data_IF_533010776423
#
_entry.id   IF_533010776423
#
_cell.length_a   1.000
_cell.length_b   1.000
_cell.length_c   1.000
_cell.angle_alpha   90.00
_cell.angle_beta   90.00
_cell.angle_gamma   90.00
#
_symmetry.space_group_name_H-M   'P 1'
#
loop_
_entity.id
_entity.type
_entity.pdbx_description
1 polymer ?
#
# COMPACT_ATOMS: atom_id res chain seq x y z
N UNK A 1 -46.20 25.56 14.73
CA UNK A 1 -45.83 26.30 14.13
C UNK A 1 -44.33 26.29 14.10
N UNK A 2 -44.09 25.39 13.29
CA UNK A 2 -42.20 25.33 13.28
C UNK A 2 -41.94 26.71 12.25
N UNK A 3 -40.93 27.64 12.79
CA UNK A 3 -40.70 28.47 12.19
C UNK A 3 -39.58 28.39 11.19
N UNK A 4 -39.80 28.14 9.71
CA UNK A 4 -39.05 27.84 8.56
C UNK A 4 -37.69 29.04 8.63
N UNK A 5 -36.43 28.82 8.98
CA UNK A 5 -35.42 29.36 9.38
C UNK A 5 -35.08 29.74 7.66
N UNK A 6 -35.57 31.28 6.82
CA UNK A 6 -35.11 31.47 5.15
C UNK A 6 -33.64 31.62 5.92
N UNK A 7 -32.01 30.78 5.32
CA UNK A 7 -31.20 31.33 5.00
C UNK A 7 -31.16 32.62 4.66
N UNK A 8 -30.39 33.78 5.22
CA UNK A 8 -29.92 35.01 4.90
C UNK A 8 -28.89 35.05 3.54
N UNK A 9 -29.17 36.15 2.63
CA UNK A 9 -29.07 36.35 1.58
C UNK A 9 -27.33 35.90 1.13
N UNK A 10 -26.74 36.41 2.75
CA UNK A 10 -24.95 36.57 2.03
C UNK A 10 -24.89 34.73 2.47
N UNK A 11 -25.79 33.78 3.40
CA UNK A 11 -25.50 32.56 3.19
C UNK A 11 -25.51 31.33 2.09
N UNK A 12 -26.72 32.36 1.78
CA UNK A 12 -27.58 31.72 0.24
C UNK A 12 -26.46 32.15 -0.72
N UNK A 13 -25.81 33.22 -0.70
CA UNK A 13 -24.87 33.51 -1.80
C UNK A 13 -23.05 32.99 -1.59
N UNK A 14 -23.10 32.88 -0.70
CA UNK A 14 -21.98 32.18 -0.41
C UNK A 14 -21.90 30.35 -0.90
N UNK A 15 -23.27 30.00 -0.32
CA UNK A 15 -23.77 28.35 -0.87
C UNK A 15 -23.56 28.38 -2.44
N UNK A 16 -24.31 29.88 -2.98
CA UNK A 16 -24.17 29.52 -4.51
C UNK A 16 -22.43 29.66 -5.20
N UNK A 17 -21.69 30.13 -4.51
CA UNK A 17 -20.45 30.39 -5.06
C UNK A 17 -19.79 29.20 -4.93
N UNK A 18 -20.05 28.51 -3.43
CA UNK A 18 -19.24 27.37 -3.56
C UNK A 18 -19.67 26.77 -4.31
N UNK A 19 -21.43 26.45 -4.95
CA UNK A 19 -21.57 25.64 -5.59
C UNK A 19 -21.20 25.22 -7.23
N UNK A 20 -20.66 27.04 -7.32
CA UNK A 20 -20.80 27.55 -8.72
C UNK A 20 -19.19 26.84 -8.51
N UNK A 21 -18.15 27.35 -7.71
CA UNK A 21 -17.18 26.94 -7.52
C UNK A 21 -16.60 25.04 -8.23
N UNK A 22 -17.56 24.39 -7.54
CA UNK A 22 -17.92 23.13 -7.76
C UNK A 22 -18.25 22.54 -8.79
N UNK A 23 -18.96 23.55 -9.54
CA UNK A 23 -19.45 22.95 -10.97
C UNK A 23 -18.54 23.10 -11.93
N UNK A 24 -17.66 24.27 -11.64
CA UNK A 24 -17.19 24.89 -12.42
C UNK A 24 -15.63 23.57 -12.75
N UNK A 25 -15.40 23.49 -11.21
CA UNK A 25 -14.03 22.22 -11.03
C UNK A 25 -14.64 20.78 -11.96
N UNK A 26 -15.93 20.44 -11.87
CA UNK A 26 -16.78 19.11 -12.38
C UNK A 26 -16.80 19.59 -13.75
N UNK A 27 -16.69 20.21 -14.80
CA UNK A 27 -17.23 20.72 -16.22
C UNK A 27 -15.38 20.75 -16.82
N UNK A 28 -15.25 19.74 -17.82
CA UNK A 28 -14.20 19.71 -18.70
C UNK A 28 -14.14 21.29 -19.61
N UNK A 29 -13.42 21.28 -20.76
CA UNK A 29 -13.05 22.69 -21.32
C UNK A 29 -14.00 22.68 -21.71
N UNK A 30 -14.81 21.87 -22.83
CA UNK A 30 -15.84 21.78 -23.20
C UNK A 30 -17.55 22.50 -22.28
N UNK A 31 -17.23 22.39 -21.15
CA UNK A 31 -18.50 23.04 -19.85
C UNK A 31 -19.07 21.78 -19.86
N UNK A 32 -18.97 20.80 -19.85
CA UNK A 32 -19.58 19.54 -19.89
C UNK A 32 -19.06 18.85 -18.20
N UNK A 33 -20.07 18.33 -17.66
CA UNK A 33 -19.86 17.55 -16.88
C UNK A 33 -19.09 16.53 -16.73
N UNK A 34 -18.00 16.51 -16.15
CA UNK A 34 -16.75 15.17 -16.31
C UNK A 34 -17.23 14.18 -15.36
N UNK A 35 -17.53 12.90 -15.76
CA UNK A 35 -18.04 11.72 -15.36
C UNK A 35 -16.92 11.51 -14.59
N UNK A 36 -16.56 12.03 -13.16
CA UNK A 36 -15.62 11.89 -12.18
C UNK A 36 -15.74 11.17 -11.24
N UNK A 37 -14.94 9.80 -11.97
CA UNK A 37 -15.30 8.36 -10.74
C UNK A 37 -14.74 8.61 -9.48
N UNK A 38 -15.61 8.22 -8.37
CA UNK A 38 -15.26 8.51 -7.33
C UNK A 38 -15.51 6.89 -6.31
N UNK A 39 -14.81 6.37 -6.08
CA UNK A 39 -15.24 4.84 -5.44
C UNK A 39 -14.16 5.65 -3.68
N UNK A 40 -15.52 5.01 -3.02
CA UNK A 40 -15.25 5.59 -1.29
C UNK A 40 -15.83 4.32 -0.81
N UNK A 41 -14.81 4.53 0.49
CA UNK A 41 -15.89 3.74 2.27
C UNK A 41 -16.25 4.65 2.63
N UNK A 42 -17.11 4.44 3.77
CA UNK A 42 -17.10 5.13 5.40
C UNK A 42 -16.52 4.31 6.42
N UNK A 43 -15.79 3.89 7.15
CA UNK A 43 -15.72 2.82 8.40
C UNK A 43 -16.12 3.19 9.44
N UNK A 44 -17.24 2.52 10.34
CA UNK A 44 -17.68 2.75 11.27
C UNK A 44 -16.75 2.58 11.98
N UNK A 45 -16.07 3.20 13.10
CA UNK A 45 -15.24 2.90 14.12
C UNK A 45 -15.59 2.09 15.41
N UNK A 46 -16.93 2.40 15.56
CA UNK A 46 -17.64 1.43 16.67
C UNK A 46 -17.91 0.20 16.59
N UNK A 47 -18.15 -0.14 15.40
CA UNK A 47 -18.44 -1.82 15.18
C UNK A 47 -17.17 -2.32 14.90
N UNK A 48 -17.32 -3.12 15.61
CA UNK A 48 -15.95 -4.35 15.75
C UNK A 48 -15.48 -5.33 14.73
N UNK A 49 -16.59 -6.02 13.83
CA UNK A 49 -16.89 -6.26 12.93
C UNK A 49 -16.11 -6.22 11.51
N UNK A 50 -15.13 -7.03 11.36
CA UNK A 50 -14.17 -5.99 9.84
C UNK A 50 -14.79 -6.04 8.60
N UNK A 51 -16.20 -6.52 8.29
CA UNK A 51 -16.69 -6.60 7.26
C UNK A 51 -17.70 -5.33 7.23
N UNK A 52 -18.55 -5.68 8.10
CA UNK A 52 -19.64 -4.91 8.73
C UNK A 52 -19.79 -3.65 8.81
N UNK A 53 -18.37 -2.82 9.56
CA UNK A 53 -17.98 -2.00 9.79
C UNK A 53 -17.88 -0.95 8.67
N UNK A 54 -17.81 -1.77 7.15
CA UNK A 54 -17.38 -0.98 6.24
C UNK A 54 -18.66 -0.59 5.07
N UNK A 55 -18.70 0.41 4.73
CA UNK A 55 -20.06 0.96 3.39
C UNK A 55 -19.44 1.47 2.39
N UNK A 56 -20.00 1.17 1.29
CA UNK A 56 -19.58 1.56 0.30
C UNK A 56 -20.23 2.74 0.35
N UNK A 57 -19.37 3.35 -0.58
CA UNK A 57 -19.92 5.37 -1.16
C UNK A 57 -19.37 5.62 -2.71
N UNK A 58 -20.18 6.58 -3.62
CA UNK A 58 -20.14 7.33 -4.28
C UNK A 58 -20.42 6.01 -5.26
N UNK A 59 -19.79 6.02 -6.26
CA UNK A 59 -19.52 5.04 -7.71
C UNK A 59 -19.44 3.55 -7.33
N UNK A 60 -18.58 3.15 -5.56
CA UNK A 60 -18.67 1.46 -5.70
C UNK A 60 -20.22 1.42 -4.68
N UNK A 61 -20.96 2.31 -4.25
CA UNK A 61 -22.34 1.96 -3.99
C UNK A 61 -23.11 1.03 -4.38
N UNK A 62 -23.74 0.17 -4.22
CA UNK A 62 -23.85 -1.75 -4.39
C UNK A 62 -23.12 -2.36 -5.39
N UNK A 63 -21.64 -1.84 -5.00
CA UNK A 63 -20.63 -2.98 -5.29
C UNK A 63 -20.56 -4.76 -4.70
N UNK A 64 -19.97 -5.38 -5.08
CA UNK A 64 -19.61 -6.13 -4.43
C UNK A 64 -17.90 -6.58 -4.37
N UNK A 65 -17.83 -7.26 -2.85
CA UNK A 65 -16.74 -7.14 -2.71
C UNK A 65 -15.34 -7.82 -3.46
N UNK A 66 -14.12 -7.36 -3.40
CA UNK A 66 -13.44 -8.54 -3.94
C UNK A 66 -12.87 -9.78 -3.21
N UNK A 67 -12.71 -10.64 -3.53
CA UNK A 67 -11.98 -12.06 -2.03
C UNK A 67 -11.58 -12.98 -3.07
N UNK A 68 -10.94 -13.51 -2.23
CA UNK A 68 -9.98 -14.90 -2.89
C UNK A 68 -11.56 -16.44 -2.76
N UNK A 69 -11.32 -16.84 -3.24
CA UNK A 69 -12.23 -18.19 -2.88
C UNK A 69 -11.12 -19.19 -2.61
N UNK A 70 -10.76 -19.45 -1.38
CA UNK A 70 -9.61 -20.62 -1.23
C UNK A 70 -10.07 -21.98 -1.56
N UNK A 71 -11.63 -22.75 -2.07
CA UNK A 71 -12.12 -23.41 -2.01
C UNK A 71 -11.44 -24.40 -3.49
N UNK A 72 -11.75 -22.86 -4.40
CA UNK A 72 -11.12 -23.76 -6.32
C UNK A 72 -9.88 -22.35 -6.51
N UNK A 73 -9.40 -21.88 -5.54
CA UNK A 73 -8.51 -21.12 -6.07
C UNK A 73 -8.44 -20.09 -6.92
N UNK A 74 -9.55 -19.62 -7.26
CA UNK A 74 -10.03 -18.25 -8.03
C UNK A 74 -9.90 -17.08 -7.16
N UNK A 75 -9.73 -16.15 -7.70
CA UNK A 75 -10.04 -15.17 -7.27
C UNK A 75 -11.28 -13.98 -7.96
N UNK A 76 -12.42 -13.96 -6.97
CA UNK A 76 -13.44 -13.08 -7.40
C UNK A 76 -13.56 -11.93 -7.20
N UNK A 77 -13.29 -10.69 -8.28
CA UNK A 77 -13.15 -9.53 -8.28
C UNK A 77 -14.60 -8.73 -7.64
N UNK A 78 -15.56 -9.34 -7.76
CA UNK A 78 -17.22 -8.70 -7.70
C UNK A 78 -17.00 -7.37 -8.30
N UNK A 79 -17.31 -6.45 -8.24
CA UNK A 79 -17.58 -5.22 -9.50
C UNK A 79 -16.60 -4.77 -9.30
N UNK A 80 -15.17 -4.76 -8.91
CA UNK A 80 -14.35 -4.32 -9.38
C UNK A 80 -13.22 -4.49 -10.46
N UNK A 81 -13.24 -5.55 -10.81
CA UNK A 81 -12.68 -6.05 -12.31
C UNK A 81 -12.89 -4.78 -13.53
N UNK A 82 -13.38 -4.43 -13.97
CA UNK A 82 -13.47 -2.76 -14.60
C UNK A 82 -13.28 -1.87 -13.91
N UNK A 83 -12.76 -1.60 -12.66
CA UNK A 83 -12.37 0.06 -12.16
C UNK A 83 -11.46 0.42 -12.52
N UNK A 84 -10.80 1.22 -12.81
CA UNK A 84 -9.37 1.29 -13.80
C UNK A 84 -8.26 1.05 -13.37
N UNK A 85 -8.02 1.11 -11.40
CA UNK A 85 -7.22 0.81 -10.84
C UNK A 85 -6.49 -0.38 -10.77
N UNK A 86 -7.98 -1.71 -11.56
CA UNK A 86 -7.77 -2.55 -11.28
C UNK A 86 -7.19 -3.27 -12.96
N UNK A 87 -8.59 -2.50 -13.70
CA UNK A 87 -7.89 -2.88 -14.69
C UNK A 87 -6.46 -2.34 -15.59
N UNK A 88 -5.92 -1.47 -15.19
CA UNK A 88 -4.88 -0.64 -16.04
C UNK A 88 -3.64 -0.86 -14.94
N UNK A 89 -3.84 -1.90 -13.77
CA UNK A 89 -2.81 -2.33 -13.25
C UNK A 89 -1.84 -3.30 -14.03
N UNK A 90 -0.64 -3.18 -14.52
CA UNK A 90 -0.06 -4.29 -15.28
C UNK A 90 1.25 -4.46 -14.86
N UNK A 91 1.73 -5.64 -14.78
CA UNK A 91 3.16 -6.35 -14.52
C UNK A 91 3.99 -5.64 -15.46
N UNK A 92 5.58 -5.06 -15.22
CA UNK A 92 6.14 -4.87 -16.31
C UNK A 92 7.42 -4.87 -15.75
N UNK A 93 8.32 -4.82 -16.68
CA UNK A 93 10.16 -5.04 -16.63
C UNK A 93 10.38 -3.71 -16.69
N UNK A 94 10.69 -3.18 -15.49
CA UNK A 94 11.31 -1.56 -16.15
C UNK A 94 13.23 -1.40 -15.88
N UNK A 95 13.47 -0.48 -16.93
CA UNK A 95 14.97 -0.35 -16.84
C UNK A 95 15.11 -0.07 -15.98
N UNK A 96 16.72 0.53 -15.24
CA UNK A 96 17.30 1.32 -14.49
C UNK A 96 16.70 2.76 -14.76
N UNK A 97 16.49 3.31 -15.78
CA UNK A 97 15.95 5.00 -15.82
C UNK A 97 14.63 5.05 -15.37
N UNK A 98 13.53 3.76 -15.50
CA UNK A 98 12.27 3.49 -15.06
C UNK A 98 11.49 3.55 -15.79
N UNK A 99 12.09 3.69 -17.03
CA UNK A 99 11.32 2.88 -18.42
C UNK A 99 10.77 2.14 -18.40
N UNK A 100 9.64 1.47 -18.84
CA UNK A 100 9.06 0.06 -19.15
C UNK A 100 10.08 -0.07 -20.20
N UNK A 101 10.72 -1.63 -20.37
CA UNK A 101 11.23 -2.63 -21.29
C UNK A 101 10.62 -3.44 -22.28
N UNK A 102 9.24 -3.94 -21.28
CA UNK A 102 8.35 -4.67 -22.04
C UNK A 102 7.30 -4.91 -20.23
N UNK A 103 5.64 -5.63 -21.16
CA UNK A 103 4.71 -6.06 -20.20
C UNK A 103 4.92 -7.44 -20.17
N UNK A 104 4.97 -8.30 -19.13
CA UNK A 104 4.51 -9.41 -19.04
C UNK A 104 3.22 -9.70 -19.22
N UNK A 105 3.53 -11.26 -19.61
CA UNK A 105 1.96 -11.50 -19.81
C UNK A 105 1.26 -12.07 -18.19
N UNK A 106 0.14 -11.22 -18.38
CA UNK A 106 -1.09 -11.38 -16.88
C UNK A 106 -1.03 -12.67 -15.67
N UNK A 107 -1.02 -13.81 -16.64
CA UNK A 107 -0.61 -15.06 -16.13
C UNK A 107 0.04 -15.92 -15.69
N UNK A 108 1.54 -15.70 -16.63
CA UNK A 108 2.14 -16.35 -16.56
C UNK A 108 3.63 -15.47 -16.94
N UNK A 109 3.86 -15.10 -15.51
CA UNK A 109 4.63 -14.05 -16.13
C UNK A 109 6.68 -14.32 -16.40
N UNK A 110 6.44 -16.13 -16.84
CA UNK A 110 7.60 -16.51 -16.98
C UNK A 110 7.36 -15.59 -18.68
N UNK A 111 6.89 -15.54 -19.11
CA UNK A 111 6.09 -14.81 -20.67
C UNK A 111 6.03 -13.18 -20.77
N UNK A 112 6.72 -12.72 -21.63
CA UNK A 112 6.12 -11.46 -21.99
C UNK A 112 4.35 -11.15 -22.88
N UNK A 113 3.94 -10.03 -22.57
CA UNK A 113 2.69 -10.08 -22.95
C UNK A 113 2.45 -10.67 -24.75
N UNK A 114 3.64 -10.63 -25.59
CA UNK A 114 3.16 -11.07 -26.71
C UNK A 114 3.48 -12.87 -26.82
N UNK A 115 3.62 -13.51 -25.73
CA UNK A 115 3.68 -15.23 -25.45
C UNK A 115 5.36 -15.54 -25.20
N UNK A 116 6.20 -14.63 -25.89
CA UNK A 116 7.79 -14.95 -26.05
C UNK A 116 8.27 -14.91 -24.30
N UNK A 117 9.67 -15.37 -24.30
CA UNK A 117 10.07 -15.99 -22.59
C UNK A 117 10.47 -14.47 -21.94
N UNK A 118 10.03 -13.97 -20.92
CA UNK A 118 10.50 -13.01 -19.89
C UNK A 118 12.07 -13.25 -19.35
N UNK A 119 12.41 -12.22 -19.05
CA UNK A 119 13.79 -12.71 -18.14
C UNK A 119 13.41 -11.92 -16.60
N UNK A 120 12.38 -12.36 -16.28
CA UNK A 120 11.59 -12.07 -14.54
C UNK A 120 12.56 -13.10 -14.09
N UNK A 121 13.37 -14.25 -13.78
CA UNK A 121 14.11 -15.01 -13.44
C UNK A 121 15.57 -14.72 -13.67
N UNK A 122 15.80 -14.49 -14.83
CA UNK A 122 17.30 -14.31 -14.88
C UNK A 122 17.93 -13.37 -13.69
N UNK A 123 19.14 -13.80 -13.44
CA UNK A 123 20.15 -13.32 -12.49
C UNK A 123 20.65 -12.37 -12.98
N UNK A 124 21.37 -12.28 -14.68
CA UNK A 124 21.79 -11.53 -15.41
C UNK A 124 21.22 -10.09 -15.60
N UNK A 125 19.98 -9.90 -15.79
CA UNK A 125 19.45 -9.26 -16.18
C UNK A 125 19.68 -7.54 -15.66
N UNK A 126 19.45 -7.03 -16.17
CA UNK A 126 19.39 -5.42 -15.68
C UNK A 126 18.10 -4.69 -15.26
N UNK A 127 16.74 -5.56 -15.65
CA UNK A 127 15.75 -5.44 -14.82
C UNK A 127 15.30 -5.43 -14.02
N UNK A 128 14.08 -4.90 -13.49
CA UNK A 128 13.29 -5.03 -12.33
C UNK A 128 11.57 -5.31 -12.32
N UNK A 129 11.22 -6.58 -11.99
CA UNK A 129 10.22 -6.64 -11.88
C UNK A 129 8.97 -6.10 -11.51
N UNK A 130 8.23 -5.12 -11.79
CA UNK A 130 7.27 -4.28 -11.04
C UNK A 130 6.03 -4.53 -11.30
N UNK A 131 4.82 -3.87 -10.65
CA UNK A 131 3.33 -3.72 -10.68
C UNK A 131 3.73 -2.46 -11.13
N UNK A 132 2.72 -1.91 -12.22
CA UNK A 132 2.86 -0.28 -12.53
C UNK A 132 1.28 0.12 -12.26
N UNK A 133 1.16 1.13 -11.01
CA UNK A 133 -0.08 1.51 -10.97
C UNK A 133 -0.69 2.92 -11.83
N UNK A 134 -1.83 2.77 -12.55
CA UNK A 134 -1.98 3.79 -13.00
C UNK A 134 -2.56 5.54 -11.78
N UNK A 135 -1.91 7.02 -12.27
CA UNK A 135 -2.26 7.64 -11.34
C UNK A 135 -3.40 7.62 -10.55
N UNK A 136 -3.69 7.77 -9.24
CA UNK A 136 -4.89 7.54 -8.17
C UNK A 136 -4.82 8.46 -7.25
N UNK A 137 -5.93 9.63 -7.53
CA UNK A 137 -6.32 10.91 -6.18
C UNK A 137 -6.56 9.93 -5.03
N UNK A 138 -5.50 9.90 -4.20
CA UNK A 138 -6.42 9.69 -2.58
C UNK A 138 -7.21 10.53 -1.62
N UNK A 139 -8.30 10.53 -1.37
CA UNK A 139 -8.81 11.07 -0.19
C UNK A 139 -9.16 10.65 1.20
N UNK A 140 -8.44 11.18 2.55
CA UNK A 140 -8.27 10.11 3.90
C UNK A 140 -8.68 11.17 4.46
N UNK A 141 -9.55 10.93 5.62
CA UNK A 141 -10.23 11.69 6.83
C UNK A 141 -10.91 11.36 7.74
N UNK A 142 -11.50 11.91 8.78
CA UNK A 142 -12.21 11.52 9.88
C UNK A 142 -13.12 12.52 10.11
N UNK A 143 -14.21 11.74 10.32
CA UNK A 143 -15.77 12.84 10.81
C UNK A 143 -16.15 11.89 12.14
N UNK A 144 -16.19 12.52 13.30
CA UNK A 144 -16.57 11.39 14.23
C UNK A 144 -16.61 10.00 14.42
N UNK A 145 -16.91 9.34 14.63
CA UNK A 145 -16.75 8.09 14.67
C UNK A 145 -16.45 6.88 12.91
N UNK A 146 -16.34 7.91 12.34
CA UNK A 146 -16.45 6.92 10.59
C UNK A 146 -14.77 7.61 10.74
N UNK A 147 -14.49 7.06 9.99
CA UNK A 147 -13.14 7.72 8.93
C UNK A 147 -13.52 6.86 7.56
N UNK A 148 -12.87 8.15 6.48
CA UNK A 148 -13.12 7.50 4.89
C UNK A 148 -11.91 7.70 3.89
N UNK A 149 -12.48 6.95 3.05
CA UNK A 149 -11.18 6.24 1.77
C UNK A 149 -11.79 6.79 0.59
N UNK A 150 -11.07 7.21 0.12
CA UNK A 150 -12.08 7.51 -1.96
C UNK A 150 -10.93 7.66 -2.43
N UNK A 151 -11.00 7.27 -3.47
CA UNK A 151 -10.12 6.57 -4.92
C UNK A 151 -11.06 7.83 -5.91
N UNK A 152 -9.88 8.25 -6.75
CA UNK A 152 -10.57 8.96 -8.17
C UNK A 152 -9.52 8.63 -8.81
N UNK A 153 -9.71 8.87 -10.11
CA UNK A 153 -8.90 9.02 -11.12
C UNK A 153 -8.74 10.15 -11.64
N UNK A 154 -9.03 11.43 -10.68
CA UNK A 154 -9.14 12.58 -11.22
C UNK A 154 -8.98 13.16 -9.85
N UNK A 155 -8.51 14.58 -9.87
CA UNK A 155 -8.12 14.97 -8.89
C UNK A 155 -9.89 16.31 -8.22
N UNK A 156 -10.42 15.46 -7.73
CA UNK A 156 -11.91 16.21 -7.49
C UNK A 156 -11.48 17.94 -6.73
N UNK A 157 -10.96 17.40 -5.72
CA UNK A 157 -10.55 18.91 -4.99
C UNK A 157 -9.25 19.16 -3.94
N UNK A 158 -9.38 20.13 -3.05
CA UNK A 158 -7.74 20.18 -2.69
C UNK A 158 -7.58 19.07 -0.93
N UNK A 159 -8.64 17.88 -1.12
CA UNK A 159 -8.50 17.23 -0.35
C UNK A 159 -8.32 15.97 -0.47
N UNK A 160 -7.91 15.90 -2.38
CA UNK A 160 -7.37 14.80 -3.39
C UNK A 160 -5.84 15.16 -2.88
N UNK A 161 -5.29 13.83 -2.92
CA UNK A 161 -3.62 14.44 -3.12
C UNK A 161 -3.16 12.76 -3.84
N UNK A 162 -1.86 12.89 -4.52
CA UNK A 162 -1.81 11.62 -5.25
C UNK A 162 -0.07 11.63 -4.42
N UNK A 163 -0.09 11.76 -3.30
CA UNK A 163 1.44 11.60 -2.87
C UNK A 163 2.29 10.37 -3.22
N UNK A 164 1.65 9.27 -3.47
CA UNK A 164 2.51 8.16 -4.02
C UNK A 164 2.98 8.14 -5.29
N UNK A 165 2.25 8.79 -5.92
CA UNK A 165 3.16 9.50 -7.46
C UNK A 165 4.08 11.02 -7.61
N UNK A 166 4.21 11.39 -6.08
CA UNK A 166 4.91 12.94 -6.27
C UNK A 166 6.23 12.72 -6.25
N UNK A 167 7.13 13.06 -7.42
CA UNK A 167 8.32 13.66 -7.31
C UNK A 167 9.42 14.19 -6.38
N UNK A 168 10.58 14.14 -6.28
CA UNK A 168 11.50 14.90 -5.78
C UNK A 168 11.29 16.48 -5.76
N UNK A 169 10.59 16.88 -7.18
CA UNK A 169 10.65 18.19 -7.94
C UNK A 169 9.13 18.67 -6.97
N UNK A 170 8.45 17.67 -6.89
CA UNK A 170 6.98 18.58 -6.40
C UNK A 170 5.94 18.00 -7.55
N UNK A 171 6.82 17.40 -8.68
CA UNK A 171 5.64 17.05 -10.22
C UNK A 171 4.64 15.66 -9.20
N UNK A 172 3.53 15.26 -10.26
CA UNK A 172 3.04 14.20 -9.93
C UNK A 172 3.36 13.57 -11.23
N UNK A 173 3.74 12.32 -11.25
CA UNK A 173 3.60 11.20 -12.26
C UNK A 173 2.68 10.40 -12.73
N UNK A 174 2.45 10.56 -13.69
CA UNK A 174 1.08 9.25 -14.42
C UNK A 174 1.49 7.73 -14.04
N UNK A 175 2.36 6.98 -13.79
CA UNK A 175 2.53 6.28 -12.71
C UNK A 175 3.39 5.97 -11.60
N UNK A 176 2.84 5.11 -10.64
CA UNK A 176 4.23 4.65 -9.44
C UNK A 176 4.48 2.97 -9.94
N UNK A 177 5.05 2.83 -9.51
CA UNK A 177 5.86 1.21 -9.39
C UNK A 177 5.82 0.79 -7.97
N UNK A 178 5.27 -0.37 -7.57
CA UNK A 178 5.46 -1.28 -6.58
C UNK A 178 6.21 -2.95 -7.31
N UNK A 179 7.34 -3.04 -6.16
CA UNK A 179 7.84 -4.21 -6.69
C UNK A 179 6.87 -5.72 -6.60
N UNK A 180 6.53 -6.15 -7.66
CA UNK A 180 5.94 -7.71 -7.67
C UNK A 180 6.55 -8.26 -7.22
N UNK A 181 7.91 -8.47 -6.43
CA UNK A 181 8.52 -9.59 -5.37
C UNK A 181 9.58 -8.59 -4.63
N UNK A 182 9.55 -9.34 -3.57
CA UNK A 182 10.63 -9.14 -2.32
C UNK A 182 11.82 -8.55 -2.96
N UNK A 183 12.65 -7.58 -2.04
CA UNK A 183 13.68 -7.40 -2.78
C UNK A 183 14.65 -8.73 -2.17
N UNK A 184 15.30 -8.53 -3.23
CA UNK A 184 16.80 -9.85 -3.42
C UNK A 184 17.90 -8.78 -3.77
N UNK A 185 19.15 -9.12 -3.24
CA UNK A 185 20.14 -8.33 -3.15
C UNK A 185 21.49 -9.39 -4.15
N UNK A 186 21.89 -8.95 -5.49
CA UNK A 186 22.35 -9.52 -6.41
C UNK A 186 23.94 -9.45 -6.32
N UNK A 187 24.31 -8.82 -5.25
CA UNK A 187 26.07 -8.45 -4.75
C UNK A 187 26.15 -7.28 -5.12
N UNK A 188 25.19 -6.25 -5.98
CA UNK A 188 25.26 -5.16 -6.26
C UNK A 188 23.91 -3.69 -5.39
N UNK A 189 23.05 -4.84 -5.93
CA UNK A 189 21.55 -3.84 -6.16
C UNK A 189 20.36 -4.46 -5.18
N UNK A 190 19.85 -3.82 -5.14
CA UNK A 190 18.33 -4.42 -4.63
C UNK A 190 17.72 -4.77 -5.69
N UNK A 191 16.84 -5.78 -5.68
CA UNK A 191 16.31 -6.37 -6.95
C UNK A 191 15.00 -6.67 -6.75
N UNK A 192 13.96 -6.53 -7.75
CA UNK A 192 12.43 -7.33 -7.51
C UNK A 192 12.58 -8.34 -8.80
N UNK A 193 13.27 -9.91 -8.30
CA UNK A 193 12.56 -10.75 -9.16
C UNK A 193 12.37 -12.03 -8.70
N UNK A 194 11.92 -12.34 -10.13
CA UNK A 194 11.26 -13.90 -9.70
C UNK A 194 12.79 -15.13 -9.10
N UNK A 195 12.03 -16.65 -8.44
CA UNK A 195 12.93 -17.37 -7.79
C UNK A 195 14.22 -17.03 -7.19
N UNK A 196 14.14 -15.77 -6.37
CA UNK A 196 15.08 -15.17 -5.67
C UNK A 196 15.11 -15.83 -3.98
N UNK A 197 15.78 -15.69 -3.43
CA UNK A 197 16.24 -15.38 -1.94
C UNK A 197 16.10 -13.78 -1.64
N UNK A 198 14.94 -13.41 -0.37
CA UNK A 198 14.72 -12.35 -0.03
C UNK A 198 15.97 -11.76 0.43
N UNK A 199 16.25 -10.54 0.43
CA UNK A 199 17.30 -9.63 0.99
C UNK A 199 17.03 -9.16 2.72
N UNK A 200 17.74 -9.44 3.63
CA UNK A 200 17.74 -9.47 5.07
C UNK A 200 19.05 -9.03 5.62
N UNK A 201 18.63 -9.17 6.92
CA UNK A 201 19.93 -8.90 7.74
C UNK A 201 20.81 -7.51 7.54
N UNK A 202 20.17 -6.73 7.30
CA UNK A 202 21.11 -5.06 6.43
C UNK A 202 20.04 -4.06 7.39
N UNK A 203 20.94 -3.53 7.50
CA UNK A 203 20.52 -1.43 7.54
C UNK A 203 19.87 -1.20 6.99
N UNK A 204 19.00 -0.08 7.20
CA UNK A 204 18.04 1.01 6.58
C UNK A 204 19.16 1.52 5.74
N UNK A 205 20.06 2.41 6.26
CA UNK A 205 20.92 2.97 4.97
C UNK A 205 21.31 1.59 3.57
N UNK A 206 21.75 0.93 4.55
CA UNK A 206 22.28 -0.35 2.99
C UNK A 206 21.01 -0.76 2.20
N UNK A 207 20.14 -1.02 3.03
CA UNK A 207 18.42 -1.61 1.86
C UNK A 207 18.10 -0.11 0.72
N UNK A 208 18.09 1.25 1.41
CA UNK A 208 18.60 2.41 0.67
C UNK A 208 19.25 2.59 -0.59
N UNK A 209 20.45 2.40 0.07
CA UNK A 209 21.76 2.66 -0.91
C UNK A 209 22.01 1.50 -1.93
N UNK A 210 21.64 -0.06 -1.85
CA UNK A 210 21.02 -0.96 -2.99
C UNK A 210 20.22 -0.78 -3.50
N UNK A 211 19.04 -0.28 -3.55
CA UNK A 211 17.56 0.60 -3.99
C UNK A 211 18.30 1.43 -5.29
N UNK A 212 19.16 2.58 -4.12
CA UNK A 212 19.35 3.77 -5.14
C UNK A 212 20.61 3.33 -6.26
N UNK A 213 20.91 2.29 -6.06
CA UNK A 213 22.25 1.49 -7.08
C UNK A 213 21.45 1.27 -8.60
N UNK A 214 20.07 0.88 -8.45
CA UNK A 214 19.35 0.75 -9.67
C UNK A 214 19.19 2.05 -10.65
N UNK A 215 19.74 3.47 -10.12
CA UNK A 215 19.50 4.51 -11.10
C UNK A 215 18.23 5.28 -10.17
N UNK A 216 18.77 6.74 -10.83
CA UNK A 216 18.09 8.10 -10.05
C UNK A 216 16.76 7.21 -9.94
N UNK A 217 16.05 7.71 -8.34
CA UNK A 217 14.58 7.63 -8.01
C UNK A 217 14.32 6.31 -7.46
N UNK A 218 15.22 5.28 -7.80
CA UNK A 218 14.83 4.28 -6.69
C UNK A 218 15.14 4.27 -5.32
N UNK A 219 14.41 4.24 -4.29
CA UNK A 219 14.22 4.08 -3.24
C UNK A 219 13.36 2.57 -2.54
N UNK A 220 13.29 2.31 -1.07
CA UNK A 220 12.78 1.27 -0.97
C UNK A 220 11.25 1.73 -1.28
N UNK A 221 10.11 1.19 -0.56
CA UNK A 221 9.00 1.19 -0.34
C UNK A 221 8.78 2.64 0.63
N UNK A 222 8.05 3.46 0.16
CA UNK A 222 7.57 4.22 0.82
C UNK A 222 5.96 4.23 1.87
N UNK A 223 6.24 5.20 2.88
CA UNK A 223 4.61 5.52 3.41
C UNK A 223 3.63 5.40 2.51
N UNK A 224 3.72 6.88 1.27
CA UNK A 224 3.08 6.81 0.63
C UNK A 224 2.09 6.17 -0.52
N UNK A 225 3.19 5.29 -0.44
CA UNK A 225 2.37 4.12 -1.75
C UNK A 225 2.29 2.46 -0.51
N UNK A 226 2.48 2.23 0.38
CA UNK A 226 1.82 1.73 1.32
C UNK A 226 0.40 2.01 1.81
N UNK A 227 0.47 3.28 2.10
CA UNK A 227 -0.74 3.65 2.46
C UNK A 227 -1.68 3.56 1.32
N UNK A 228 -1.56 3.57 0.22
CA UNK A 228 -2.22 3.52 -0.73
C UNK A 228 -2.53 2.37 -1.21
N UNK A 229 -1.78 1.14 -1.41
CA UNK A 229 -2.39 0.11 -1.01
C UNK A 229 -2.79 -0.53 -0.36
N UNK A 230 -2.42 -0.52 1.19
CA UNK A 230 -3.72 -0.71 1.84
C UNK A 230 -5.09 -0.39 1.98
N UNK A 231 -4.96 1.00 1.42
CA UNK A 231 -6.51 1.93 1.31
C UNK A 231 -7.05 1.43 0.15
N UNK A 232 -6.40 0.66 -0.77
CA UNK A 232 -6.99 -0.14 -2.13
C UNK A 232 -7.62 -1.35 -1.70
N UNK A 233 -6.72 -1.93 -1.13
CA UNK A 233 -6.89 -3.79 -0.25
C UNK A 233 -8.64 -3.08 0.61
N UNK A 234 -8.49 -2.04 1.43
CA UNK A 234 -9.82 -2.33 2.50
C UNK A 234 -10.85 -2.06 0.99
N UNK A 235 -10.61 -1.24 0.61
CA UNK A 235 -11.94 -0.85 -0.55
C UNK A 235 -12.56 -1.84 -1.13
N UNK A 236 -11.50 -2.31 -1.99
CA UNK A 236 -11.62 -3.33 -2.60
C UNK A 236 -12.69 -4.68 -2.10
N UNK A 237 -11.59 -5.15 -0.75
CA UNK A 237 -12.31 -6.40 -0.32
C UNK A 237 -13.60 -6.17 0.81
N UNK A 238 -13.98 -4.64 1.20
CA UNK A 238 -14.52 -3.77 1.79
C UNK A 238 -14.48 -4.75 3.82
N UNK A 239 -13.28 -4.49 3.94
CA UNK A 239 -12.94 -5.50 5.01
C UNK A 239 -11.39 -5.04 5.54
N UNK A 240 -11.27 -5.22 6.67
CA UNK A 240 -9.78 -5.01 7.64
C UNK A 240 -9.20 -6.26 7.81
N UNK A 241 -9.39 -7.29 7.20
CA UNK A 241 -9.29 -8.87 7.62
C UNK A 241 -8.26 -9.53 6.31
N UNK A 242 -7.71 -8.44 5.83
CA UNK A 242 -6.42 -8.98 4.71
C UNK A 242 -6.13 -10.36 4.39
N UNK A 243 -5.76 -10.92 5.58
CA UNK A 243 -5.96 -12.43 5.66
C UNK A 243 -6.87 -13.49 5.47
N UNK A 244 -7.94 -12.64 5.38
CA UNK A 244 -9.42 -13.77 5.39
C UNK A 244 -9.95 -13.16 4.15
N UNK A 245 -9.40 -12.01 3.30
CA UNK A 245 -10.09 -12.08 2.23
C UNK A 245 -8.68 -11.94 0.97
N UNK A 246 -7.89 -12.33 1.39
CA UNK A 246 -6.40 -12.31 -0.23
C UNK A 246 -5.88 -13.46 0.29
N UNK A 247 -5.48 -13.81 1.43
CA UNK A 247 -4.89 -14.92 2.16
C UNK A 247 -3.73 -14.73 3.35
N UNK A 248 -3.68 -15.72 3.46
CA UNK A 248 -2.63 -15.86 5.09
C UNK A 248 -1.25 -15.17 4.72
N UNK A 249 -0.42 -15.11 3.71
CA UNK A 249 0.78 -15.15 3.29
C UNK A 249 1.63 -16.08 4.25
N UNK A 250 3.22 -15.83 3.90
CA UNK A 250 4.25 -16.86 4.86
C UNK A 250 4.08 -16.25 6.24
N UNK A 251 3.82 -17.30 6.96
CA UNK A 251 3.27 -16.16 8.47
C UNK A 251 3.51 -17.49 9.76
N UNK A 252 3.55 -18.90 9.55
CA UNK A 252 3.66 -20.03 9.93
C UNK A 252 4.53 -21.06 9.71
N UNK A 253 5.48 -20.32 9.23
CA UNK A 253 6.72 -21.61 8.28
C UNK A 253 7.85 -21.52 9.42
N UNK A 254 7.71 -20.84 11.10
CA UNK A 254 8.84 -20.76 11.53
C UNK A 254 9.74 -21.92 12.12
N UNK A 255 10.77 -22.24 11.23
CA UNK A 255 11.66 -23.51 11.70
C UNK A 255 12.44 -22.84 12.78
N UNK A 256 13.02 -23.67 13.65
CA UNK A 256 14.00 -23.18 14.96
C UNK A 256 15.52 -23.74 14.46
N UNK A 257 15.55 -23.13 12.95
CA UNK A 257 16.61 -23.24 12.45
C UNK A 257 17.90 -22.78 12.64
N UNK A 258 19.35 -23.18 13.36
CA UNK A 258 20.05 -22.87 13.71
C UNK A 258 21.22 -22.23 11.93
N UNK A 259 20.77 -22.89 10.90
CA UNK A 259 20.96 -22.30 9.78
C UNK A 259 20.72 -20.77 9.48
N UNK A 260 19.73 -20.10 9.90
CA UNK A 260 18.97 -18.79 9.92
C UNK A 260 18.48 -18.54 9.13
N UNK A 261 18.16 -19.93 7.93
CA UNK A 261 17.58 -19.18 6.61
C UNK A 261 15.67 -19.22 6.79
N UNK A 262 15.03 -19.07 7.61
CA UNK A 262 14.38 -18.58 8.19
C UNK A 262 13.26 -18.24 6.84
N UNK A 263 12.12 -18.83 6.79
CA UNK A 263 11.77 -18.89 5.78
C UNK A 263 12.16 -19.23 3.96
N UNK A 264 12.21 -20.19 3.84
CA UNK A 264 12.48 -20.39 2.18
C UNK A 264 11.98 -20.30 1.24
N UNK A 265 10.60 -19.71 1.32
CA UNK A 265 9.77 -19.60 0.13
C UNK A 265 10.64 -18.05 -0.64
N UNK A 266 11.03 -18.47 -2.02
CA UNK A 266 11.84 -17.68 -2.51
C UNK A 266 10.44 -17.12 -3.23
N UNK A 267 10.62 -15.86 -3.70
CA UNK A 267 9.87 -15.08 -4.70
C UNK A 267 9.36 -15.96 -5.72
N UNK A 268 7.99 -15.32 -6.54
CA UNK A 268 7.54 -16.04 -8.20
C UNK A 268 7.01 -17.20 -7.48
N UNK A 269 6.76 -17.43 -6.20
CA UNK A 269 5.55 -18.69 -6.47
C UNK A 269 4.17 -18.83 -6.63
N UNK A 270 4.02 -17.40 -6.86
CA UNK A 270 2.89 -17.16 -7.47
C UNK A 270 2.71 -16.39 -9.22
N UNK A 271 3.86 -16.90 -10.01
CA UNK A 271 4.52 -15.98 -11.32
C UNK A 271 2.90 -16.63 -12.43
N UNK A 272 2.37 -18.33 -11.74
CA UNK A 272 1.17 -18.04 -13.09
C UNK A 272 -0.28 -18.09 -12.22
N UNK A 273 -0.59 -17.33 -10.93
CA UNK A 273 -1.66 -17.12 -10.50
C UNK A 273 -2.33 -15.89 -10.82
N UNK A 274 -1.66 -14.70 -11.98
CA UNK A 274 -2.79 -13.86 -12.15
C UNK A 274 -2.26 -12.44 -11.22
N UNK A 275 -3.08 -11.63 -11.06
CA UNK A 275 -3.26 -10.42 -10.37
C UNK A 275 -3.54 -10.41 -8.65
N UNK A 276 -4.24 -11.41 -8.19
CA UNK A 276 -4.35 -11.50 -7.14
C UNK A 276 -4.61 -13.24 -6.59
N UNK A 277 -4.03 -13.64 -5.83
CA UNK A 277 -3.73 -14.86 -5.62
C UNK A 277 -3.49 -14.99 -3.76
N UNK A 278 -3.74 -15.89 -3.01
CA UNK A 278 -3.50 -16.27 -1.70
C UNK A 278 -3.93 -17.99 -1.39
N UNK A 279 -3.52 -18.23 -0.33
CA UNK A 279 -3.48 -19.35 0.22
C UNK A 279 -3.92 -18.97 1.94
N UNK A 280 -4.67 -20.15 2.21
CA UNK A 280 -5.30 -20.04 3.70
C UNK A 280 -4.60 -20.77 4.65
N UNK A 281 -3.18 -21.01 4.11
CA UNK A 281 -2.55 -21.98 4.89
C UNK A 281 -1.26 -21.32 5.78
N UNK A 282 -0.79 -20.41 5.54
CA UNK A 282 0.35 -19.56 6.58
C UNK A 282 1.58 -19.80 5.85
N UNK A 283 1.45 -21.06 4.86
CA UNK A 283 2.83 -21.30 4.25
C UNK A 283 3.48 -20.93 2.68
N UNK A 284 2.85 -20.31 2.22
CA UNK A 284 2.66 -19.58 0.91
C UNK A 284 2.86 -18.27 0.91
N UNK A 285 2.67 -17.84 -0.57
CA UNK A 285 3.20 -16.22 -0.30
C UNK A 285 1.21 -15.80 -0.78
N UNK A 286 1.30 -13.98 -0.86
CA UNK A 286 0.16 -13.49 -1.11
C UNK A 286 0.73 -12.84 -2.12
N UNK A 287 -0.33 -12.73 -3.17
CA UNK A 287 -0.42 -11.52 -4.05
C UNK A 287 -1.49 -10.62 -3.93
N UNK A 288 -1.75 -9.61 -4.22
CA UNK A 288 -2.10 -8.75 -5.01
C UNK A 288 -1.51 -7.19 -5.66
N UNK A 289 -2.67 -7.11 -6.56
CA UNK A 289 -1.94 -6.35 -7.51
C UNK A 289 -0.67 -6.80 -8.25
N UNK A 290 -0.37 -7.79 -8.58
CA UNK A 290 1.00 -8.66 -8.80
C UNK A 290 2.02 -8.18 -7.80
N UNK A 291 1.74 -7.82 -6.96
CA UNK A 291 3.12 -7.77 -6.15
C UNK A 291 2.70 -8.75 -4.43
N UNK A 292 3.60 -9.74 -4.94
CA UNK A 292 4.12 -10.54 -4.02
C UNK A 292 4.45 -9.94 -2.62
N UNK A 293 4.57 -10.95 -1.30
CA UNK A 293 4.99 -10.32 0.23
C UNK A 293 4.44 -9.03 0.49
N UNK A 294 3.26 -8.64 0.44
CA UNK A 294 2.51 -7.27 0.76
C UNK A 294 2.59 -7.60 2.59
N UNK A 295 2.16 -8.94 2.89
CA UNK A 295 2.19 -8.96 4.28
C UNK A 295 3.22 -11.11 4.49
N UNK A 296 3.48 -11.13 5.65
CA UNK A 296 4.12 -12.34 5.83
C UNK A 296 5.69 -12.50 5.45
N UNK A 297 6.09 -13.52 5.56
CA UNK A 297 7.86 -13.91 5.52
C UNK A 297 8.93 -13.29 5.79
N UNK A 298 8.81 -11.72 5.46
CA UNK A 298 9.90 -10.51 5.99
C UNK A 298 9.31 -9.03 6.07
N UNK A 299 10.11 -8.49 6.89
CA UNK A 299 9.27 -7.08 7.20
C UNK A 299 9.68 -6.11 6.44
N UNK A 300 9.01 -5.53 5.70
CA UNK A 300 9.41 -4.62 4.82
C UNK A 300 9.53 -3.06 5.82
N UNK A 301 10.74 -2.76 5.73
CA UNK A 301 11.05 -1.39 5.93
C UNK A 301 10.70 -0.36 5.11
N UNK A 302 9.90 0.65 5.83
CA UNK A 302 9.37 2.01 4.93
C UNK A 302 10.46 3.33 4.97
N UNK A 303 10.76 3.91 3.77
CA UNK A 303 10.72 5.60 4.47
C UNK A 303 9.69 6.03 4.49
N UNK A 304 9.77 7.45 4.64
CA UNK A 304 8.61 8.42 4.86
C UNK A 304 7.83 8.09 6.24
N UNK A 305 7.91 6.96 7.08
CA UNK A 305 7.16 6.63 8.07
C UNK A 305 8.07 6.54 9.53
N UNK A 306 8.51 7.38 10.49
CA UNK A 306 9.22 7.19 11.74
C UNK A 306 8.84 7.95 13.11
N UNK A 307 8.51 6.61 14.02
CA UNK A 307 8.77 7.30 15.44
C UNK A 307 9.34 7.43 16.00
N UNK A 308 9.35 8.87 16.46
CA UNK A 308 10.56 9.96 17.00
C UNK A 308 10.00 10.13 18.38
N UNK A 309 10.36 9.11 19.30
CA UNK A 309 10.32 9.10 20.93
C UNK A 309 8.70 9.29 20.94
N UNK A 310 7.73 8.62 20.34
CA UNK A 310 6.82 8.51 20.50
C UNK A 310 5.85 9.43 19.57
N UNK A 311 6.62 10.06 18.74
CA UNK A 311 5.83 11.29 18.13
C UNK A 311 6.09 10.64 17.10
N UNK A 312 4.79 10.66 16.12
CA UNK A 312 4.56 9.99 14.28
C UNK A 312 4.89 10.99 13.38
N UNK A 313 5.48 10.88 13.00
CA UNK A 313 6.75 11.82 11.74
C UNK A 313 6.35 10.97 10.44
N UNK A 314 5.75 11.86 9.12
CA UNK A 314 5.84 11.14 8.05
C UNK A 314 5.80 12.39 7.09
N UNK A 315 6.97 11.84 6.15
CA UNK A 315 6.89 12.57 4.64
C UNK A 315 6.39 11.84 3.39
N UNK A 316 5.79 12.29 2.56
CA UNK A 316 4.91 11.50 1.58
C UNK A 316 5.49 11.45 0.47
N UNK A 317 6.72 12.36 0.07
CA UNK A 317 7.39 12.18 -1.18
C UNK A 317 8.67 12.40 -1.01
N UNK A 318 9.35 12.13 -1.73
CA UNK A 318 11.03 12.32 -1.22
C UNK A 318 11.81 13.39 -1.61
N UNK A 319 13.13 14.01 -0.95
CA UNK A 319 13.97 13.15 -0.43
C UNK A 319 13.40 12.41 0.49
N UNK A 320 13.85 11.18 0.82
CA UNK A 320 13.51 10.69 2.83
C UNK A 320 14.69 10.69 3.00
N UNK A 321 14.69 10.49 4.95
CA UNK A 321 15.67 10.59 5.59
C UNK A 321 15.44 9.34 7.02
N UNK A 322 16.56 8.88 7.72
CA UNK A 322 15.99 8.16 8.58
C UNK A 322 15.96 8.68 10.34
N UNK A 323 16.16 10.36 10.32
CA UNK A 323 16.25 10.87 11.18
C UNK A 323 14.50 11.32 11.58
N UNK A 324 13.80 11.63 10.70
CA UNK A 324 12.71 12.37 10.90
C UNK A 324 12.83 13.82 10.76
N UNK A 325 13.94 14.30 10.17
CA UNK A 325 14.36 15.60 10.33
C UNK A 325 13.26 16.27 8.89
N UNK A 326 12.84 17.43 9.20
CA UNK A 326 11.59 18.22 8.30
C UNK A 326 10.49 17.04 7.76
N UNK A 327 10.22 16.22 8.60
CA UNK A 327 9.09 15.51 8.55
C UNK A 327 7.86 15.79 9.15
N UNK A 328 6.63 15.56 8.73
CA UNK A 328 4.81 16.44 9.13
C UNK A 328 4.99 15.84 10.47
N UNK A 329 4.32 16.33 11.87
CA UNK A 329 4.06 16.28 12.56
C UNK A 329 2.81 15.45 12.32
N UNK A 330 2.36 14.26 12.80
CA UNK A 330 0.93 13.68 12.63
C UNK A 330 0.28 13.27 13.82
N UNK A 331 1.21 13.13 14.93
CA UNK A 331 0.86 13.04 16.31
C UNK A 331 1.60 12.09 17.34
N UNK A 332 0.80 11.59 18.32
CA UNK A 332 1.27 10.86 19.60
C UNK A 332 1.00 9.64 19.28
N UNK A 333 2.01 9.01 19.22
CA UNK A 333 1.66 7.25 19.06
C UNK A 333 0.64 6.77 19.95
N UNK A 334 0.12 5.21 19.63
CA UNK A 334 -0.25 4.75 21.10
C UNK A 334 1.26 3.62 21.27
N UNK A 335 0.97 4.52 23.05
CA UNK A 335 2.05 3.73 23.71
C UNK A 335 1.96 2.21 23.93
N UNK A 336 0.80 1.66 23.66
CA UNK A 336 0.32 0.03 24.17
C UNK A 336 0.71 -0.75 22.76
N UNK A 337 1.36 -1.83 22.67
CA UNK A 337 1.07 -2.65 22.10
C UNK A 337 -0.14 -3.66 22.13
N UNK A 338 -0.40 -4.21 20.95
CA UNK A 338 -1.76 -5.08 20.89
C UNK A 338 -2.16 -5.21 19.43
N UNK A 339 -3.13 -6.10 19.49
CA UNK A 339 -4.15 -5.54 18.64
C UNK A 339 -5.31 -4.65 17.60
N UNK A 340 -4.93 -4.22 16.76
CA UNK A 340 -5.39 -2.57 16.44
C UNK A 340 -6.88 -2.69 16.61
N UNK A 341 -7.43 -1.34 17.62
CA UNK A 341 -8.77 -1.41 17.92
C UNK A 341 -9.39 0.68 16.77
N UNK A 342 -8.51 1.23 17.03
CA UNK A 342 -8.65 2.79 16.98
C UNK A 342 -7.57 3.55 16.11
N UNK A 343 -7.62 3.78 14.99
CA UNK A 343 -6.85 4.86 14.27
C UNK A 343 -7.22 6.14 14.44
N UNK A 344 -6.23 6.68 13.70
CA UNK A 344 -6.19 8.44 13.62
C UNK A 344 -6.10 8.34 11.78
N UNK A 345 -7.33 8.87 11.42
CA UNK A 345 -7.11 8.90 9.62
C UNK A 345 -6.64 10.55 9.64
N UNK A 346 -5.67 10.19 9.16
CA UNK A 346 -5.64 11.68 7.91
C UNK A 346 -5.14 12.20 6.66
N UNK A 347 -5.35 13.02 6.49
CA UNK A 347 -5.17 13.14 4.42
C UNK A 347 -3.68 12.24 4.31
N UNK A 348 -2.79 11.95 5.31
CA UNK A 348 -1.11 10.99 5.33
C UNK A 348 -1.40 10.35 5.89
N UNK A 349 -2.34 8.93 5.93
CA UNK A 349 -2.51 7.97 6.67
C UNK A 349 -3.20 7.50 7.54
N UNK A 350 -3.00 6.30 8.06
CA UNK A 350 -4.35 5.66 9.18
C UNK A 350 -3.03 5.26 10.02
N UNK A 351 -3.04 5.92 11.65
CA UNK A 351 -2.07 5.74 12.48
C UNK A 351 -2.86 5.16 13.79
N UNK A 352 -2.21 4.25 14.46
CA UNK A 352 -2.83 3.18 15.76
C UNK A 352 -2.89 4.62 16.91
N UNK A 353 -3.98 4.84 17.14
CA UNK A 353 -4.56 5.31 18.64
C UNK A 353 -5.21 4.57 19.72
N UNK A 354 -5.44 3.31 19.42
CA UNK A 354 -5.44 2.40 20.49
C UNK A 354 -5.47 1.37 20.09
N UNK A 355 -5.32 -0.20 21.24
CA UNK A 355 -5.09 -1.29 20.96
C UNK A 355 -6.47 -2.17 21.94
N UNK A 356 -6.68 -3.10 21.73
CA UNK A 356 -7.72 -3.84 22.29
C UNK A 356 -8.54 -4.95 21.64
N UNK A 357 -8.19 -4.77 20.26
CA UNK A 357 -8.87 -6.11 19.15
C UNK A 357 -8.58 -7.47 19.18
N UNK A 358 -8.64 -7.93 17.99
CA UNK A 358 -8.31 -9.34 18.03
C UNK A 358 -7.83 -9.76 16.48
N UNK A 359 -7.43 -10.96 15.93
CA UNK A 359 -7.51 -11.79 15.31
C UNK A 359 -8.80 -11.23 14.06
N UNK A 360 -9.64 -11.02 14.78
CA UNK A 360 -11.17 -11.10 14.20
C UNK A 360 -12.00 -9.83 14.22
N UNK A 361 -11.54 -8.78 14.52
CA UNK A 361 -12.10 -7.42 15.21
C UNK A 361 -11.29 -6.39 14.98
N UNK A 362 -12.13 -5.64 14.34
CA UNK A 362 -11.42 -4.26 13.74
C UNK A 362 -10.39 -3.80 12.65
N UNK A 363 -9.49 -3.72 12.88
CA UNK A 363 -8.54 -4.21 11.72
C UNK A 363 -7.94 -5.76 11.45
N UNK A 364 -7.77 -6.46 12.54
CA UNK A 364 -7.42 -7.49 12.21
C UNK A 364 -5.70 -7.64 12.24
N UNK A 365 -5.21 -7.04 13.08
CA UNK A 365 -3.80 -7.26 12.36
C UNK A 365 -3.20 -6.68 14.00
N UNK A 366 -1.84 -6.40 13.95
CA UNK A 366 -0.96 -6.05 15.36
C UNK A 366 -0.13 -4.57 15.03
N UNK A 367 -0.13 -4.59 16.49
CA UNK A 367 0.84 -3.04 16.51
C UNK A 367 1.99 -3.05 17.38
N UNK A 368 3.03 -2.94 17.22
CA UNK A 368 4.43 -3.20 17.96
C UNK A 368 4.98 -1.82 18.04
N UNK A 369 5.44 -1.50 19.10
CA UNK A 369 5.89 -0.11 19.79
C UNK A 369 6.90 0.00 20.67
N UNK A 370 7.91 0.93 20.11
CA UNK A 370 8.73 1.22 21.22
C UNK A 370 9.01 2.71 21.26
N UNK A 371 8.64 3.85 22.19
CA UNK A 371 8.21 5.35 22.62
C UNK A 371 9.87 5.92 22.95
N UNK A 372 10.72 4.92 23.28
CA UNK A 372 11.94 5.56 23.66
C UNK A 372 13.13 5.63 22.91
N UNK A 373 12.79 5.50 21.34
CA UNK A 373 13.65 5.35 20.23
C UNK A 373 13.34 5.93 19.23
N UNK A 374 13.87 6.50 18.27
CA UNK A 374 13.74 6.77 16.72
C UNK A 374 13.85 5.60 16.15
N UNK A 375 12.42 4.85 15.67
CA UNK A 375 12.46 3.84 15.15
C UNK A 375 12.14 3.88 13.80
N UNK A 376 12.34 3.55 12.65
CA UNK A 376 11.54 2.84 11.08
C UNK A 376 10.55 2.39 11.55
N UNK A 377 9.37 2.31 9.96
CA UNK A 377 8.51 1.71 10.17
C UNK A 377 8.50 0.65 9.43
N UNK A 378 8.46 -0.75 10.18
CA UNK A 378 8.46 -1.84 9.66
C UNK A 378 6.84 -2.15 9.50
N UNK A 379 6.93 -2.96 8.22
CA UNK A 379 5.17 -3.66 8.08
C UNK A 379 4.78 -4.68 7.46
N UNK A 380 3.87 -5.05 7.23
CA UNK A 380 3.46 -6.23 6.53
C UNK A 380 3.39 -7.71 7.70
N UNK A 381 4.67 -7.90 8.75
CA UNK A 381 5.11 -9.17 9.47
C UNK A 381 6.08 -9.91 8.71
N UNK A 382 6.29 -10.99 9.54
CA UNK A 382 6.95 -12.09 9.10
C UNK A 382 6.64 -13.65 8.99
N UNK A 383 7.54 -14.78 8.54
CA UNK A 383 6.79 -16.08 8.90
C UNK A 383 7.00 -16.59 10.22
N UNK A 384 7.00 -15.80 11.41
CA UNK A 384 6.57 -16.19 12.87
C UNK A 384 5.27 -15.56 13.37
N UNK A 385 4.21 -14.70 12.73
CA UNK A 385 3.54 -14.06 13.35
C UNK A 385 2.06 -14.34 13.42
N UNK A 386 2.18 -15.11 12.22
CA UNK A 386 0.60 -15.67 12.14
C UNK A 386 -0.28 -14.91 11.99
N UNK A 387 -1.32 -14.83 12.62
CA UNK A 387 -2.79 -13.82 12.44
C UNK A 387 -2.37 -12.32 12.62
N UNK A 388 -1.39 -11.93 13.22
CA UNK A 388 -0.84 -10.76 13.07
C UNK A 388 -0.35 -9.50 11.94
N UNK A 389 0.35 -10.59 10.66
CA UNK A 389 -0.13 -10.24 9.80
C UNK A 389 -0.70 -9.50 9.26
N UNK A 390 -0.52 -8.90 7.76
CA UNK A 390 -1.37 -7.59 7.20
C UNK A 390 -1.06 -6.68 7.56
N UNK A 391 -2.32 -5.61 7.64
CA UNK A 391 -1.62 -4.21 8.06
C UNK A 391 -1.13 -3.74 9.44
N UNK A 392 -0.11 -5.11 9.58
CA UNK A 392 0.71 -4.62 10.70
C UNK A 392 1.83 -3.81 10.91
N UNK A 393 1.76 -2.82 11.45
CA UNK A 393 3.11 -1.79 12.11
C UNK A 393 3.61 -1.56 13.48
N UNK A 394 5.19 -2.05 12.36
CA UNK A 394 6.20 -2.25 13.82
C UNK A 394 6.88 -0.77 13.73
N UNK A 395 6.98 -0.16 15.47
CA UNK A 395 7.95 1.02 15.18
C UNK A 395 8.37 0.85 16.65
N UNK A 396 9.67 -0.49 16.56
CA UNK A 396 10.65 -0.62 17.76
C UNK A 396 11.77 -1.05 17.20
N UNK A 397 11.94 -0.88 15.81
CA UNK A 397 13.40 -0.70 14.98
C UNK A 397 13.89 0.50 14.68
N UNK A 398 15.32 0.69 15.17
CA UNK A 398 16.10 1.84 14.75
C UNK A 398 16.49 1.30 13.03
N UNK A 399 16.95 2.65 12.67
CA UNK A 399 17.70 2.89 11.39
C UNK A 399 18.89 1.76 11.55
N UNK A 400 19.81 1.61 12.26
CA UNK A 400 20.74 0.51 12.40
C UNK A 400 20.40 -1.17 12.55
N UNK A 401 18.94 -0.98 13.33
CA UNK A 401 18.72 -2.58 13.23
C UNK A 401 18.91 -3.51 11.97
N UNK A 402 19.76 -4.63 11.74
CA UNK A 402 20.09 -5.58 11.09
C UNK A 402 19.18 -7.09 11.79
N UNK A 403 18.32 -8.11 11.12
CA UNK A 403 17.64 -8.74 11.31
C UNK A 403 17.64 -9.89 10.07
N UNK A 404 17.22 -11.21 10.63
CA UNK A 404 17.02 -12.11 9.41
C UNK A 404 15.59 -11.73 9.29
N UNK A 405 14.62 -11.07 9.54
CA UNK A 405 13.33 -10.85 10.05
C UNK A 405 13.17 -9.91 8.85
N UNK A 406 14.05 -8.85 8.41
CA UNK A 406 13.71 -7.80 8.09
C UNK A 406 14.86 -7.00 6.81
N UNK A 407 14.16 -6.75 5.70
CA UNK A 407 14.35 -6.53 4.76
C UNK A 407 13.58 -5.23 3.86
N UNK A 408 14.48 -4.44 2.82
CA UNK A 408 13.47 -3.22 2.08
C UNK A 408 13.27 -4.18 0.40
N UNK A 409 12.01 -3.17 -0.23
CA UNK A 409 12.06 -4.07 -1.67
C UNK A 409 12.06 -2.38 -2.11
N UNK A 410 12.36 -2.69 -3.62
CA UNK A 410 12.92 -1.61 -4.35
C UNK A 410 11.67 -1.09 -5.06
N UNK A 411 11.74 0.54 -4.90
CA UNK A 411 10.32 0.88 -5.24
C UNK A 411 10.58 2.37 -6.45
N UNK A 412 10.09 2.98 -6.96
CA UNK A 412 10.12 3.97 -7.58
C UNK A 412 8.75 5.10 -8.24
N UNK A 413 8.61 6.09 -8.90
CA UNK A 413 8.09 6.65 -9.33
C UNK A 413 8.32 6.28 -10.81
N UNK A 414 7.39 7.20 -11.99
CA UNK A 414 7.66 7.12 -13.47
C UNK A 414 8.62 8.29 -13.52
N UNK A 415 9.99 8.42 -14.50
CA UNK A 415 10.59 9.78 -14.75
C UNK A 415 9.79 10.50 -15.06
N UNK A 416 10.26 12.15 -15.44
CA UNK A 416 10.43 12.85 -15.90
C UNK A 416 10.14 12.38 -17.28
N UNK A 417 9.12 13.08 -18.72
CA UNK A 417 9.26 12.74 -20.31
C UNK A 417 10.10 14.07 -20.15
N UNK A 418 10.94 13.33 -21.27
CA UNK A 418 12.02 13.76 -21.62
C UNK A 418 11.85 14.98 -22.30
#
# INVERSE_FOLDING_TARGET
MARLYVADKETLDAVKADTTGILAQLQDKDGKFSNVKRYGIKINKADSNPDTRITYLYDAAGFTPAKMNFTDGSFDFGSWGEVFFIKQNRPVMLKADRTVAYELNHTDHSKKLDGTASDVGDASTTLNAMSEFPLMWLCQYEVGNYEYIIVSDTRVDSNYNADAYTREDGSVADHMYMPMYGGSYDGAKLRSLSGKKLDCNTNAQTEISRAAANGTGWTIISWSRRNLIESLLTLISKSENFQAKFGQGVCSTYVNDSSKDYGKVVTGTLDTKGQFFGYNDGTHEVKAFYCEKLWGNRWDRLVGYICDNGTIKVKMSPPYNLTGKDYIKVGTACKTEGWQKDTLMTRYGRFVKSVGGSASTYRCCYYWINVTIVAVALVGGSTIYGAYCGAYVYLSSTASAANWSIGGSPSCEEPLAA
#
